data_IF_772867882064
#
_entry.id   IF_772867882064
#
_cell.length_a   1.000
_cell.length_b   1.000
_cell.length_c   1.000
_cell.angle_alpha   90.00
_cell.angle_beta   90.00
_cell.angle_gamma   90.00
#
_symmetry.space_group_name_H-M   'P 1'
#
loop_
_entity.id
_entity.type
_entity.pdbx_description
1 polymer ?
#
# COMPACT_ATOMS: atom_id res chain seq x y z
N UNK A 1 -29.51 59.07 81.31
CA UNK A 1 -30.81 59.04 81.25
C UNK A 1 -30.99 58.58 79.42
N UNK A 2 -31.56 57.52 79.24
CA UNK A 2 -31.95 57.59 77.88
C UNK A 2 -30.96 57.40 76.56
N UNK A 3 -30.87 55.90 76.36
CA UNK A 3 -29.96 55.34 74.95
C UNK A 3 -30.83 54.83 74.24
N UNK A 4 -30.12 55.52 72.80
CA UNK A 4 -30.23 55.60 71.61
C UNK A 4 -29.60 54.14 70.64
N UNK A 5 -30.37 53.46 70.53
CA UNK A 5 -29.82 51.80 69.65
C UNK A 5 -29.80 52.70 68.19
N UNK A 6 -28.44 52.37 67.54
CA UNK A 6 -28.63 52.62 66.26
C UNK A 6 -28.42 51.41 65.61
N UNK A 7 -29.56 50.89 64.53
CA UNK A 7 -29.65 49.59 64.01
C UNK A 7 -28.55 49.69 63.04
N UNK A 8 -27.46 48.91 62.58
CA UNK A 8 -26.85 49.08 61.28
C UNK A 8 -27.04 47.77 60.88
N UNK A 9 -28.08 48.34 59.58
CA UNK A 9 -28.21 47.38 58.61
C UNK A 9 -26.92 46.88 57.94
N UNK A 10 -26.70 45.39 57.96
CA UNK A 10 -25.88 45.13 57.12
C UNK A 10 -26.18 44.57 55.73
N UNK A 11 -25.82 45.10 54.67
CA UNK A 11 -26.45 44.48 53.58
C UNK A 11 -24.75 43.07 52.91
N UNK A 12 -25.41 42.18 53.19
CA UNK A 12 -24.44 41.10 52.56
C UNK A 12 -24.39 40.82 50.98
N UNK A 13 -23.65 41.57 50.40
CA UNK A 13 -23.96 41.21 49.09
C UNK A 13 -22.68 40.13 48.51
N UNK A 14 -24.03 38.92 48.17
CA UNK A 14 -23.31 37.55 47.76
C UNK A 14 -23.04 38.03 46.12
N UNK A 15 -21.36 37.85 46.18
CA UNK A 15 -20.92 37.82 44.96
C UNK A 15 -21.07 36.31 44.40
N UNK A 16 -22.07 36.14 43.26
CA UNK A 16 -21.88 34.61 42.83
C UNK A 16 -20.77 34.39 41.72
N UNK A 17 -19.62 34.01 41.90
CA UNK A 17 -18.44 33.83 40.95
C UNK A 17 -19.26 32.74 39.79
N UNK A 18 -19.58 32.93 38.73
CA UNK A 18 -20.29 32.15 37.35
C UNK A 18 -18.29 31.91 37.08
N UNK A 19 -18.46 30.49 37.14
CA UNK A 19 -16.82 29.65 36.59
C UNK A 19 -17.54 28.89 35.53
N UNK A 20 -17.09 29.97 34.37
CA UNK A 20 -17.72 29.22 33.29
C UNK A 20 -16.54 28.37 33.16
N UNK A 21 -16.71 27.28 32.64
CA UNK A 21 -16.35 26.20 32.58
C UNK A 21 -15.52 26.40 30.49
N UNK A 22 -14.97 26.62 30.30
CA UNK A 22 -14.39 26.49 29.30
C UNK A 22 -14.45 24.93 29.02
N UNK A 23 -15.35 24.97 28.29
CA UNK A 23 -15.41 23.59 27.34
C UNK A 23 -14.13 23.36 26.34
N UNK A 24 -13.12 22.46 26.54
CA UNK A 24 -12.38 22.30 25.84
C UNK A 24 -13.07 22.06 24.33
N UNK A 25 -12.62 22.49 23.11
CA UNK A 25 -13.13 21.46 22.17
C UNK A 25 -12.68 20.55 21.87
N UNK A 26 -14.14 19.75 21.87
CA UNK A 26 -13.73 18.38 21.72
C UNK A 26 -13.00 17.77 19.98
N UNK A 27 -11.93 17.52 20.48
CA UNK A 27 -10.93 17.37 19.23
C UNK A 27 -11.92 16.65 18.34
N UNK A 28 -12.30 17.01 17.07
CA UNK A 28 -12.68 16.82 15.94
C UNK A 28 -11.97 15.67 15.73
N UNK A 29 -13.00 14.25 15.56
CA UNK A 29 -12.66 12.94 15.28
C UNK A 29 -11.53 13.13 13.52
N UNK A 30 -10.58 12.42 13.53
CA UNK A 30 -9.66 12.38 12.21
C UNK A 30 -11.03 12.16 11.32
N UNK A 31 -10.60 12.74 10.01
CA UNK A 31 -11.13 12.38 8.80
C UNK A 31 -10.46 11.62 8.42
N UNK A 32 -11.61 10.72 7.68
CA UNK A 32 -11.22 9.23 6.46
C UNK A 32 -10.40 10.04 5.66
N UNK A 33 -9.66 9.34 5.37
CA UNK A 33 -8.86 9.53 3.79
C UNK A 33 -8.06 8.32 2.93
N UNK A 34 -8.03 8.36 1.71
CA UNK A 34 -7.29 7.43 1.14
C UNK A 34 -5.70 7.00 1.38
N UNK A 35 -6.00 5.84 1.41
CA UNK A 35 -4.80 5.02 1.70
C UNK A 35 -3.56 5.77 0.61
N UNK A 36 -3.67 5.88 -0.36
CA UNK A 36 -2.59 5.56 -1.41
C UNK A 36 -3.87 6.96 -2.46
N UNK A 37 -2.70 7.13 -3.48
CA UNK A 37 -3.02 8.28 -4.65
C UNK A 37 -3.81 7.57 -5.55
N UNK A 38 -4.38 7.16 -6.77
CA UNK A 38 -4.79 6.86 -8.15
C UNK A 38 -3.32 6.65 -8.47
N UNK A 39 -2.27 7.22 -8.57
CA UNK A 39 -1.03 7.11 -9.20
C UNK A 39 -0.78 5.65 -8.57
N UNK A 40 -0.30 6.17 -7.03
CA UNK A 40 0.06 4.49 -5.89
C UNK A 40 -0.69 3.33 -6.51
N UNK A 41 -1.92 3.43 -6.60
CA UNK A 41 -3.08 2.28 -6.81
C UNK A 41 -2.61 1.75 -7.79
N UNK A 42 -2.01 2.50 -9.20
CA UNK A 42 -2.09 1.80 -10.83
C UNK A 42 -0.36 1.80 -10.31
N UNK A 43 0.19 1.54 -9.82
CA UNK A 43 1.97 1.39 -9.63
C UNK A 43 2.33 0.48 -8.43
N UNK A 44 1.44 -0.29 -7.90
CA UNK A 44 1.33 -0.98 -6.69
C UNK A 44 2.03 -2.29 -6.82
N UNK A 45 2.21 -2.58 -8.48
CA UNK A 45 2.48 -4.08 -8.62
C UNK A 45 1.51 -5.37 -8.08
N UNK A 46 1.97 -6.43 -8.60
CA UNK A 46 0.88 -7.48 -7.27
C UNK A 46 1.73 -8.74 -7.75
N UNK A 47 1.75 -9.56 -6.58
CA UNK A 47 2.26 -11.46 -6.82
C UNK A 47 0.50 -12.13 -7.02
N UNK A 48 0.65 -12.81 -8.47
CA UNK A 48 -0.50 -13.11 -8.23
C UNK A 48 0.01 -15.05 -8.36
N UNK A 49 -0.91 -16.05 -7.91
CA UNK A 49 -0.59 -17.32 -8.18
C UNK A 49 -1.45 -17.95 -9.68
N UNK A 50 -1.53 -17.22 -10.26
CA UNK A 50 -2.28 -17.31 -11.91
C UNK A 50 -0.95 -16.21 -12.71
N UNK A 51 -0.09 -16.95 -13.40
CA UNK A 51 0.70 -16.30 -14.42
C UNK A 51 -0.15 -15.56 -15.40
N UNK A 52 0.13 -14.04 -15.35
CA UNK A 52 -0.54 -12.75 -16.76
C UNK A 52 -0.58 -13.58 -17.91
N UNK A 53 -1.17 -13.70 -18.47
CA UNK A 53 -1.14 -14.09 -19.73
C UNK A 53 -0.56 -13.79 -20.96
N UNK A 54 0.21 -13.68 -22.01
CA UNK A 54 0.99 -13.43 -22.98
C UNK A 54 0.13 -13.19 -24.42
N UNK A 55 -0.43 -13.05 -24.21
CA UNK A 55 -1.69 -12.76 -25.25
C UNK A 55 -1.23 -11.45 -26.14
N UNK A 56 -1.43 -10.16 -25.54
CA UNK A 56 -1.03 -9.06 -26.15
C UNK A 56 -0.04 -8.28 -25.22
N UNK A 57 0.82 -7.92 -25.54
CA UNK A 57 2.03 -7.35 -25.44
C UNK A 57 2.39 -5.93 -26.23
N UNK A 58 3.29 -5.29 -25.90
CA UNK A 58 4.41 -4.12 -26.44
C UNK A 58 5.47 -4.14 -26.99
N UNK A 59 5.06 -4.29 -28.64
CA UNK A 59 6.24 -4.46 -29.46
C UNK A 59 6.86 -3.55 -29.80
N UNK A 60 6.43 -2.61 -29.90
CA UNK A 60 7.78 -1.45 -30.31
C UNK A 60 6.85 0.10 -29.62
N UNK A 61 8.19 0.90 -29.74
CA UNK A 61 7.14 2.29 -30.07
C UNK A 61 6.37 2.73 -31.78
N UNK A 62 5.58 3.88 -31.53
CA UNK A 62 4.74 4.02 -32.84
C UNK A 62 5.56 4.96 -33.17
N UNK A 63 6.22 5.80 -32.73
CA UNK A 63 6.80 7.23 -33.22
C UNK A 63 8.00 6.29 -34.32
N UNK A 64 7.82 7.20 -35.51
CA UNK A 64 8.81 6.80 -36.56
C UNK A 64 9.95 7.42 -36.75
N UNK A 65 10.10 8.15 -35.51
CA UNK A 65 12.03 8.36 -35.49
C UNK A 65 12.73 7.48 -35.32
N UNK A 66 13.01 6.65 -36.71
CA UNK A 66 14.43 6.07 -36.91
C UNK A 66 15.61 6.45 -36.22
N UNK A 67 15.99 7.22 -36.13
CA UNK A 67 17.32 7.92 -35.58
C UNK A 67 17.35 7.50 -34.26
N UNK A 68 16.15 7.35 -33.19
CA UNK A 68 16.62 7.19 -32.10
C UNK A 68 15.92 5.76 -31.53
N UNK A 69 16.76 4.77 -31.32
CA UNK A 69 16.66 3.45 -30.67
C UNK A 69 16.01 3.34 -29.34
N UNK A 70 15.15 4.06 -29.16
CA UNK A 70 13.74 4.16 -27.58
C UNK A 70 13.19 3.11 -27.49
N UNK A 71 13.83 2.54 -26.06
CA UNK A 71 13.24 1.43 -25.78
C UNK A 71 12.38 1.75 -24.66
N UNK A 72 12.77 2.98 -24.27
CA UNK A 72 11.41 2.85 -23.02
C UNK A 72 10.60 4.05 -23.18
N UNK A 73 8.98 4.03 -23.19
CA UNK A 73 8.00 4.63 -23.21
C UNK A 73 7.53 5.62 -22.26
N UNK A 74 7.25 7.01 -22.25
CA UNK A 74 6.76 7.19 -20.87
C UNK A 74 5.35 7.95 -21.29
N UNK A 75 4.81 8.64 -20.63
CA UNK A 75 3.07 9.28 -20.49
C UNK A 75 3.37 10.23 -22.12
N UNK A 76 2.06 10.12 -23.00
CA UNK A 76 2.25 10.79 -24.06
C UNK A 76 2.56 9.96 -25.31
N UNK A 77 3.55 8.74 -25.53
CA UNK A 77 3.90 8.67 -26.54
C UNK A 77 3.28 7.14 -26.56
N UNK A 78 3.47 6.77 -27.91
CA UNK A 78 2.58 5.40 -28.88
C UNK A 78 3.53 4.53 -28.87
N UNK A 79 2.70 3.60 -28.40
CA UNK A 79 3.09 2.21 -28.33
C UNK A 79 2.16 1.13 -29.46
N UNK A 80 2.83 0.65 -30.50
CA UNK A 80 2.60 -0.83 -30.70
C UNK A 80 2.05 -2.00 -29.66
N UNK A 81 1.02 -2.24 -29.81
CA UNK A 81 0.47 -3.71 -29.04
C UNK A 81 0.00 -4.79 -29.78
N UNK A 82 0.67 -6.04 -29.92
CA UNK A 82 1.02 -6.51 -30.81
C UNK A 82 -0.03 -7.78 -30.22
N UNK A 83 -0.51 -8.61 -30.77
CA UNK A 83 -1.45 -9.93 -30.35
C UNK A 83 -0.74 -11.01 -31.04
N UNK A 84 -0.93 -12.37 -29.87
CA UNK A 84 -0.06 -13.90 -30.49
C UNK A 84 -1.71 -14.79 -30.27
N UNK A 85 -2.41 -14.38 -30.48
CA UNK A 85 -3.91 -15.27 -30.56
C UNK A 85 -4.71 -14.37 -29.31
N UNK A 86 -5.89 -14.40 -29.51
CA UNK A 86 -7.03 -13.86 -28.40
C UNK A 86 -7.99 -12.59 -29.01
N UNK A 87 -8.86 -12.51 -28.19
CA UNK A 87 -9.52 -11.17 -29.06
C UNK A 87 -8.65 -9.76 -29.45
N UNK A 88 -9.01 -8.98 -30.39
CA UNK A 88 -8.45 -7.83 -31.43
C UNK A 88 -8.79 -6.73 -30.11
N UNK A 89 -7.91 -5.96 -29.62
CA UNK A 89 -8.20 -4.84 -28.85
C UNK A 89 -8.94 -3.67 -29.59
N UNK A 90 -10.13 -2.78 -29.13
CA UNK A 90 -10.68 -2.23 -29.61
C UNK A 90 -10.53 -0.79 -29.04
N UNK A 91 -10.87 0.13 -30.37
CA UNK A 91 -10.52 1.57 -30.24
C UNK A 91 -11.29 1.91 -28.52
N UNK A 92 -10.61 2.49 -28.03
CA UNK A 92 -10.71 3.73 -26.67
C UNK A 92 -10.78 2.64 -25.46
N UNK A 93 -10.62 0.71 -25.62
CA UNK A 93 -10.09 0.33 -24.83
C UNK A 93 -8.70 0.31 -23.84
N UNK A 94 -8.78 0.03 -22.37
CA UNK A 94 -7.45 0.50 -22.13
C UNK A 94 -6.82 -0.50 -20.88
N UNK A 95 -5.76 -0.93 -20.93
CA UNK A 95 -4.68 -1.87 -20.54
C UNK A 95 -3.64 -1.45 -19.90
N UNK A 96 -3.64 -2.35 -18.45
CA UNK A 96 -2.70 -1.85 -17.32
C UNK A 96 -1.09 -2.89 -17.93
N UNK A 97 -0.28 -1.83 -18.55
CA UNK A 97 1.27 -2.55 -18.65
C UNK A 97 2.30 -3.24 -17.76
N UNK A 98 2.07 -4.62 -17.60
CA UNK A 98 2.61 -5.01 -16.36
C UNK A 98 4.07 -5.70 -17.14
N UNK A 99 5.19 -5.94 -16.11
CA UNK A 99 6.35 -6.33 -16.50
C UNK A 99 6.44 -7.97 -15.10
N UNK A 100 7.12 -8.47 -15.95
CA UNK A 100 7.42 -9.82 -15.09
C UNK A 100 8.84 -9.14 -14.14
N UNK A 101 8.53 -9.22 -12.84
CA UNK A 101 9.51 -8.91 -11.37
C UNK A 101 10.57 -10.04 -11.45
N UNK A 102 10.56 -10.99 -11.95
CA UNK A 102 11.02 -12.00 -11.41
C UNK A 102 13.02 -11.84 -11.58
N UNK A 103 13.18 -10.86 -12.80
CA UNK A 103 14.41 -10.70 -12.37
C UNK A 103 14.71 -9.89 -11.09
N UNK A 104 14.53 -9.08 -10.83
CA UNK A 104 14.48 -7.97 -9.80
C UNK A 104 14.29 -8.57 -8.29
N UNK A 105 13.31 -9.80 -8.27
CA UNK A 105 13.15 -10.32 -7.40
C UNK A 105 13.90 -11.67 -6.76
N UNK A 106 14.58 -11.51 -7.57
CA UNK A 106 15.62 -12.93 -7.66
C UNK A 106 16.92 -12.41 -6.68
N UNK A 107 17.05 -11.37 -6.33
CA UNK A 107 17.89 -10.79 -5.39
C UNK A 107 17.09 -10.95 -4.06
N UNK A 108 17.42 -11.97 -3.51
CA UNK A 108 16.93 -12.66 -2.20
C UNK A 108 17.48 -11.65 -0.77
N UNK A 109 16.90 -11.09 0.16
CA UNK A 109 17.34 -10.38 1.28
C UNK A 109 18.09 -11.16 2.16
N UNK A 110 16.92 -12.04 2.62
CA UNK A 110 16.41 -13.20 3.74
C UNK A 110 16.79 -14.67 3.22
N UNK A 111 17.17 -15.65 3.78
CA UNK A 111 17.07 -17.09 3.89
C UNK A 111 15.42 -17.38 3.97
N UNK A 112 15.58 -18.25 2.65
CA UNK A 112 14.18 -18.59 2.64
C UNK A 112 13.28 -17.82 1.65
N UNK A 113 13.49 -16.57 1.63
CA UNK A 113 12.64 -15.47 0.65
C UNK A 113 12.13 -16.44 -0.82
N UNK A 114 12.96 -16.53 -1.32
CA UNK A 114 12.67 -17.26 -2.73
C UNK A 114 11.28 -17.86 -2.53
N UNK A 115 11.48 -18.87 -1.86
CA UNK A 115 10.45 -20.37 -1.88
C UNK A 115 9.35 -19.59 -0.76
N UNK A 116 9.24 -18.68 -0.12
CA UNK A 116 8.37 -17.56 0.14
C UNK A 116 7.52 -17.06 -0.71
N UNK A 117 8.02 -16.47 -1.96
CA UNK A 117 7.70 -15.59 -2.82
C UNK A 117 7.44 -16.58 -4.59
N UNK A 118 7.57 -17.87 -4.44
CA UNK A 118 7.62 -18.82 -4.93
C UNK A 118 5.88 -19.55 -4.63
N UNK A 119 6.08 -19.45 -2.97
CA UNK A 119 4.45 -20.48 -2.61
C UNK A 119 3.53 -18.96 -3.04
N UNK A 120 3.51 -17.70 -2.70
CA UNK A 120 2.73 -17.02 -3.11
C UNK A 120 2.57 -16.34 -4.64
N UNK A 121 3.54 -16.46 -5.89
CA UNK A 121 3.41 -16.78 -7.15
C UNK A 121 4.39 -16.22 -7.94
N UNK A 122 3.93 -15.14 -8.81
CA UNK A 122 4.40 -14.74 -9.88
C UNK A 122 4.58 -13.20 -9.71
N UNK A 123 5.27 -12.37 -9.52
CA UNK A 123 5.59 -11.11 -9.38
C UNK A 123 5.51 -10.33 -10.38
N UNK A 124 4.63 -9.20 -10.41
CA UNK A 124 4.73 -8.21 -11.65
C UNK A 124 4.66 -7.04 -11.02
N UNK A 125 5.12 -6.34 -11.78
CA UNK A 125 5.35 -4.60 -11.42
C UNK A 125 4.23 -3.90 -12.75
N UNK A 126 3.60 -3.09 -12.42
CA UNK A 126 2.54 -1.87 -13.05
C UNK A 126 3.31 -1.18 -13.34
N UNK A 127 3.82 -0.93 -15.03
CA UNK A 127 5.00 -0.54 -15.45
C UNK A 127 4.04 0.99 -15.94
N UNK A 128 3.06 1.05 -16.41
CA UNK A 128 2.23 1.53 -17.37
C UNK A 128 0.78 1.41 -17.32
N UNK A 129 -0.30 2.27 -18.25
CA UNK A 129 -1.41 2.10 -19.06
C UNK A 129 -1.47 2.73 -19.94
N UNK A 130 -2.26 2.33 -21.06
CA UNK A 130 -2.64 2.47 -22.29
C UNK A 130 -3.73 2.07 -22.65
N UNK A 131 -4.01 3.34 -23.54
CA UNK A 131 -5.46 3.66 -24.33
C UNK A 131 -5.34 3.26 -25.95
N UNK A 132 -6.09 2.33 -26.50
CA UNK A 132 -6.05 2.57 -27.70
C UNK A 132 -6.64 3.55 -28.99
N UNK A 133 -5.71 3.80 -29.52
CA UNK A 133 -6.11 4.99 -30.76
C UNK A 133 -6.57 4.47 -31.71
N UNK A 134 -5.80 3.38 -32.34
CA UNK A 134 -6.27 2.74 -33.52
C UNK A 134 -6.14 1.08 -33.33
N UNK A 135 -6.58 0.60 -34.41
CA UNK A 135 -6.76 -1.21 -34.43
C UNK A 135 -5.78 -1.29 -36.17
N UNK A 136 -4.61 -2.38 -35.70
CA UNK A 136 -4.16 -2.77 -37.40
C UNK A 136 -4.48 -4.26 -37.02
N UNK A 137 -3.93 -4.59 -38.06
CA UNK A 137 -4.77 -6.52 -38.63
C UNK A 137 -3.70 -7.16 -37.78
N UNK A 138 -2.43 -6.63 -36.62
CA UNK A 138 -1.65 -7.50 -36.64
C UNK A 138 -1.85 -7.03 -34.46
N UNK A 139 -2.39 -6.36 -34.24
CA UNK A 139 -2.96 -5.58 -32.88
C UNK A 139 -3.25 -4.43 -32.80
N UNK A 140 -2.45 -3.41 -32.59
CA UNK A 140 -3.06 -1.84 -32.28
C UNK A 140 -1.76 -0.77 -31.57
N UNK A 141 -2.26 0.37 -32.24
CA UNK A 141 -1.52 1.66 -31.62
C UNK A 141 -1.99 1.79 -30.05
N UNK A 142 -1.90 2.14 -29.32
CA UNK A 142 -2.68 2.61 -27.92
C UNK A 142 -1.72 4.00 -27.53
N UNK A 143 -1.98 4.78 -26.89
CA UNK A 143 -1.66 6.35 -26.62
C UNK A 143 -0.96 5.35 -24.83
N UNK A 144 0.48 5.94 -24.68
CA UNK A 144 0.70 5.64 -23.24
C UNK A 144 -0.13 6.92 -22.24
N UNK A 145 -0.97 6.67 -21.23
CA UNK A 145 -2.04 7.58 -20.38
C UNK A 145 -1.00 7.69 -18.92
N UNK A 146 -0.64 6.86 -18.78
CA UNK A 146 0.06 6.46 -16.78
C UNK A 146 1.85 5.92 -17.27
N UNK A 147 2.93 6.50 -16.98
CA UNK A 147 3.53 5.47 -16.73
C UNK A 147 4.18 5.70 -15.23
N UNK A 148 4.82 4.13 -14.57
CA UNK A 148 5.37 4.12 -13.47
C UNK A 148 6.94 4.05 -13.57
N UNK A 149 7.12 2.85 -14.07
CA UNK A 149 8.35 2.89 -14.42
C UNK A 149 9.00 2.62 -16.00
N UNK A 150 8.56 3.26 -17.01
CA UNK A 150 8.86 3.21 -18.29
C UNK A 150 8.37 2.30 -19.21
N UNK A 151 7.38 2.04 -19.57
CA UNK A 151 7.01 0.91 -20.77
C UNK A 151 8.10 0.49 -21.49
N UNK A 152 8.09 -0.89 -22.11
CA UNK A 152 9.40 -1.27 -22.70
C UNK A 152 9.27 -2.50 -23.91
N UNK A 153 9.36 -2.13 -25.20
CA UNK A 153 9.24 -3.62 -25.95
C UNK A 153 9.27 -5.08 -25.09
N UNK A 154 7.88 -6.17 -25.05
CA UNK A 154 8.12 -7.02 -24.32
C UNK A 154 7.31 -7.54 -22.91
N UNK A 155 6.81 -5.58 -22.24
CA UNK A 155 5.47 -5.81 -21.47
C UNK A 155 4.43 -6.13 -22.00
N UNK A 156 3.57 -6.68 -21.11
CA UNK A 156 2.58 -7.59 -20.80
C UNK A 156 1.40 -6.47 -21.45
N UNK A 157 0.15 -6.79 -22.17
CA UNK A 157 -0.86 -5.46 -21.65
C UNK A 157 -1.95 -6.50 -21.29
N UNK A 158 -2.63 -5.96 -20.16
CA UNK A 158 -3.80 -6.79 -19.59
C UNK A 158 -5.09 -5.66 -19.38
N UNK A 159 -6.24 -6.52 -19.70
CA UNK A 159 -7.64 -5.25 -19.75
C UNK A 159 -7.31 -4.46 -18.26
N UNK A 160 -7.46 -3.28 -18.41
CA UNK A 160 -7.14 -2.03 -17.44
C UNK A 160 -8.34 -2.85 -16.52
N UNK A 161 -8.61 -2.42 -14.89
CA UNK A 161 -9.39 -2.51 -14.04
C UNK A 161 -8.95 -1.31 -13.00
N UNK A 162 -10.47 -0.33 -13.11
CA UNK A 162 -9.86 0.62 -11.92
C UNK A 162 -9.74 0.02 -10.56
N UNK A 163 -9.13 0.52 -10.08
CA UNK A 163 -8.06 0.10 -8.33
C UNK A 163 -8.66 1.66 -7.72
N UNK A 164 -9.47 1.69 -6.77
CA UNK A 164 -9.64 2.50 -5.74
C UNK A 164 -9.07 2.06 -4.55
N UNK A 165 -8.67 3.65 -3.89
CA UNK A 165 -7.70 3.50 -2.91
C UNK A 165 -9.01 3.21 -1.47
N UNK A 166 -8.34 2.03 -0.58
CA UNK A 166 -9.63 1.96 0.31
C UNK A 166 -9.25 3.50 1.45
N UNK A 167 -9.94 3.46 2.21
CA UNK A 167 -10.62 4.75 2.88
C UNK A 167 -9.80 3.85 4.44
N UNK A 168 -9.18 4.79 5.45
CA UNK A 168 -8.61 4.84 6.48
C UNK A 168 -8.71 5.95 7.37
N UNK A 169 -8.82 5.98 8.61
CA UNK A 169 -8.78 7.12 9.55
C UNK A 169 -7.19 6.74 10.21
N UNK A 170 -6.62 7.81 9.95
CA UNK A 170 -5.61 8.32 10.61
C UNK A 170 -5.56 8.38 11.99
N UNK A 171 -4.60 7.56 12.72
CA UNK A 171 -4.55 7.24 14.29
C UNK A 171 -3.29 8.29 14.69
N UNK A 172 -3.39 9.50 15.60
CA UNK A 172 -2.45 10.00 16.25
C UNK A 172 -0.84 9.13 17.01
N UNK A 173 -0.95 7.94 17.37
CA UNK A 173 -0.03 7.17 17.80
C UNK A 173 -0.19 5.48 17.82
N UNK A 174 0.26 4.71 17.60
CA UNK A 174 0.37 3.20 18.09
C UNK A 174 0.98 3.26 19.40
N UNK A 175 0.06 2.23 19.80
CA UNK A 175 0.78 1.89 21.33
C UNK A 175 2.26 1.20 21.09
N UNK A 176 3.11 1.28 21.72
CA UNK A 176 4.90 1.48 20.98
C UNK A 176 4.82 -0.50 21.58
N UNK A 177 3.86 -0.41 22.40
CA UNK A 177 4.18 -2.06 23.22
C UNK A 177 3.06 -2.54 23.52
N UNK A 178 2.73 -3.72 22.84
CA UNK A 178 1.21 -4.21 22.20
C UNK A 178 1.39 -6.06 22.58
N UNK A 179 0.71 -6.91 22.93
CA UNK A 179 0.74 -8.03 23.14
C UNK A 179 0.04 -8.60 21.95
N UNK A 180 0.53 -10.15 21.38
CA UNK A 180 -0.38 -10.02 20.65
C UNK A 180 -1.66 -10.47 20.56
N UNK A 181 -2.68 -10.47 19.49
CA UNK A 181 -4.04 -10.17 19.84
C UNK A 181 -4.92 -11.66 19.08
N UNK A 182 -4.05 -12.25 18.85
CA UNK A 182 -3.44 -13.79 18.13
C UNK A 182 -4.94 -13.64 17.21
N UNK A 183 -4.93 -12.69 16.39
CA UNK A 183 -5.63 -12.52 15.15
C UNK A 183 -4.30 -13.05 14.29
N UNK A 184 -5.20 -12.74 12.61
CA UNK A 184 -4.31 -13.44 11.50
C UNK A 184 -2.59 -12.57 11.58
N UNK A 185 -1.60 -13.36 11.36
CA UNK A 185 -0.54 -13.02 11.16
C UNK A 185 0.26 -13.59 10.15
N UNK A 186 1.38 -12.15 9.46
CA UNK A 186 2.25 -13.20 8.02
C UNK A 186 3.44 -12.09 8.57
N UNK A 187 3.85 -12.31 8.00
CA UNK A 187 5.21 -11.45 7.30
C UNK A 187 5.53 -10.11 5.77
N UNK A 188 5.88 -9.43 5.59
CA UNK A 188 6.51 -8.31 4.97
C UNK A 188 6.93 -9.56 4.03
N UNK A 189 7.01 -9.79 2.70
CA UNK A 189 7.65 -10.56 1.82
C UNK A 189 8.74 -10.21 1.06
N UNK A 190 8.82 -8.93 0.76
CA UNK A 190 9.02 -7.31 0.13
C UNK A 190 9.03 -6.50 -0.13
N UNK A 191 9.24 -5.60 0.07
CA UNK A 191 8.97 -4.71 -0.54
C UNK A 191 8.55 -3.97 -2.56
N UNK A 192 7.54 -3.27 -2.39
CA UNK A 192 7.38 -2.72 -4.36
C UNK A 192 8.80 -2.56 -4.59
N UNK A 193 8.82 -2.78 -5.81
CA UNK A 193 10.19 -2.70 -6.53
C UNK A 193 11.66 -3.45 -6.09
N UNK A 194 11.33 -4.34 -5.02
CA UNK A 194 12.56 -5.37 -4.13
C UNK A 194 13.43 -4.01 -3.16
N UNK A 195 12.96 -3.20 -2.39
CA UNK A 195 13.74 -2.29 -1.45
C UNK A 195 13.32 -3.10 -0.30
N UNK A 196 14.84 -3.31 0.15
CA UNK A 196 14.94 -4.43 1.65
C UNK A 196 14.27 -3.56 2.58
N UNK A 197 13.83 -1.89 2.61
CA UNK A 197 13.43 -1.58 3.95
C UNK A 197 12.88 -0.04 3.66
N UNK A 198 11.79 -0.27 4.22
CA UNK A 198 10.74 0.60 4.17
C UNK A 198 10.27 1.60 5.27
N UNK A 199 9.41 2.88 4.98
CA UNK A 199 9.12 3.81 5.62
C UNK A 199 7.75 4.21 5.34
N UNK A 200 7.16 5.52 5.95
CA UNK A 200 5.78 5.94 5.42
C UNK A 200 5.83 6.35 3.78
N UNK A 201 4.75 5.67 3.39
CA UNK A 201 4.56 5.82 2.21
C UNK A 201 5.25 4.91 1.07
N UNK A 202 6.23 3.79 1.68
CA UNK A 202 6.39 2.59 1.12
C UNK A 202 5.14 1.17 0.92
N UNK A 203 5.06 0.84 -0.17
CA UNK A 203 4.39 -0.37 -0.69
C UNK A 203 4.97 -1.78 0.04
N UNK A 204 4.88 -2.45 0.25
CA UNK A 204 4.66 -3.96 0.36
C UNK A 204 4.11 -5.37 0.26
N UNK A 205 4.66 -6.13 -0.26
CA UNK A 205 4.15 -7.70 -0.41
C UNK A 205 4.07 -8.16 1.04
N UNK A 206 2.58 -8.78 1.41
CA UNK A 206 2.97 -9.60 2.66
C UNK A 206 2.07 -10.78 2.06
N UNK A 207 2.48 -12.28 2.77
CA UNK A 207 2.62 -13.22 2.08
C UNK A 207 1.03 -13.73 3.26
N UNK A 208 0.02 -13.01 2.99
CA UNK A 208 -1.50 -13.36 3.52
C UNK A 208 -2.17 -12.39 1.99
N UNK A 209 -3.39 -12.92 2.01
CA UNK A 209 -4.08 -12.78 0.68
C UNK A 209 -5.96 -13.21 1.28
N UNK A 210 -6.64 -13.48 -0.01
CA UNK A 210 -7.59 -13.78 0.02
C UNK A 210 -7.99 -15.21 0.80
N UNK A 211 -7.04 -15.85 0.49
CA UNK A 211 -7.26 -17.62 0.96
C UNK A 211 -7.58 -17.38 3.02
N UNK A 212 -6.46 -16.13 2.93
CA UNK A 212 -6.55 -15.93 4.80
C UNK A 212 -7.44 -14.68 4.82
N UNK A 213 -8.40 -14.71 4.37
CA UNK A 213 -9.82 -13.74 4.69
C UNK A 213 -9.50 -12.24 5.04
N UNK A 214 -7.89 -11.66 3.98
CA UNK A 214 -7.77 -10.22 3.93
C UNK A 214 -8.37 -9.91 2.92
N UNK A 215 -8.79 -8.55 3.54
CA UNK A 215 -9.59 -7.41 2.31
C UNK A 215 -8.69 -6.11 2.31
N UNK A 216 -9.15 -5.45 1.43
CA UNK A 216 -8.47 -3.96 0.90
C UNK A 216 -9.13 -2.81 2.39
N UNK A 217 -8.52 -2.40 3.02
CA UNK A 217 -8.63 -1.44 4.13
C UNK A 217 -8.08 -1.82 5.08
N UNK A 218 -8.24 -3.52 5.52
CA UNK A 218 -7.60 -3.76 6.69
C UNK A 218 -6.27 -3.05 7.11
N UNK A 219 -6.17 -3.25 8.56
CA UNK A 219 -4.83 -2.48 9.27
C UNK A 219 -4.01 -3.37 9.50
N UNK A 220 -3.17 -3.87 9.43
CA UNK A 220 -1.82 -4.40 10.60
C UNK A 220 -0.80 -3.63 11.24
N UNK A 221 -1.11 -3.76 12.34
CA UNK A 221 0.29 -3.35 12.90
C UNK A 221 1.81 -4.46 12.86
N UNK A 222 2.51 -3.73 12.60
CA UNK A 222 4.53 -4.06 11.93
C UNK A 222 4.85 -4.30 13.42
N UNK A 223 5.92 -5.48 13.55
CA UNK A 223 6.57 -5.41 14.56
C UNK A 223 7.66 -6.19 14.16
N UNK A 224 8.94 -6.08 15.00
CA UNK A 224 9.82 -6.44 14.18
C UNK A 224 9.93 -8.24 14.68
N UNK A 225 10.33 -8.65 13.15
CA UNK A 225 10.65 -10.25 13.28
C UNK A 225 12.31 -10.54 13.77
N UNK A 226 12.11 -11.15 15.38
CA UNK A 226 13.42 -11.14 16.12
C UNK A 226 14.35 -12.53 15.63
N UNK A 227 15.20 -12.48 14.67
CA UNK A 227 15.59 -13.18 14.09
C UNK A 227 16.95 -13.69 15.64
N UNK A 228 17.26 -13.21 16.74
CA UNK A 228 18.01 -13.82 17.22
C UNK A 228 17.98 -15.00 18.30
N UNK A 229 18.35 -16.01 16.92
CA UNK A 229 18.74 -17.23 17.22
C UNK A 229 18.94 -17.69 18.20
N UNK A 230 20.04 -16.52 18.92
CA UNK A 230 21.03 -16.72 20.02
C UNK A 230 20.19 -16.32 21.28
N UNK A 231 19.42 -15.59 21.23
CA UNK A 231 18.54 -14.69 22.37
C UNK A 231 17.23 -16.32 22.93
N UNK A 232 17.84 -17.18 23.84
CA UNK A 232 17.30 -18.27 24.42
C UNK A 232 16.31 -17.48 25.60
N UNK A 233 16.30 -16.32 25.86
CA UNK A 233 15.32 -15.42 26.90
C UNK A 233 13.92 -15.46 26.36
N UNK A 234 14.39 -14.12 25.06
CA UNK A 234 13.33 -14.12 24.17
C UNK A 234 12.27 -15.20 23.85
N UNK A 235 12.67 -15.98 23.73
CA UNK A 235 12.54 -17.75 23.21
C UNK A 235 11.12 -17.76 24.25
N UNK A 236 11.81 -17.93 25.77
CA UNK A 236 11.01 -18.02 26.97
C UNK A 236 9.87 -17.00 27.18
N UNK A 237 9.44 -16.07 27.10
CA UNK A 237 8.67 -15.08 27.39
C UNK A 237 7.19 -15.34 26.20
N UNK A 238 6.50 -16.21 25.80
CA UNK A 238 5.10 -15.92 24.29
C UNK A 238 4.30 -15.22 25.03
N UNK A 239 4.60 -14.18 25.85
CA UNK A 239 3.44 -13.08 26.44
C UNK A 239 3.90 -11.88 26.80
N UNK A 240 5.56 -11.99 26.56
CA UNK A 240 6.03 -10.95 25.90
C UNK A 240 5.54 -9.89 25.47
N UNK A 241 5.40 -8.68 25.42
CA UNK A 241 4.89 -7.21 24.85
C UNK A 241 5.34 -6.86 23.31
N UNK A 242 5.22 -7.23 22.30
CA UNK A 242 5.78 -7.08 20.82
C UNK A 242 5.58 -5.51 20.47
N UNK A 243 7.26 -4.98 20.61
CA UNK A 243 7.03 -3.16 19.94
C UNK A 243 6.16 -3.11 18.97
N UNK A 244 5.41 -2.96 18.60
CA UNK A 244 4.72 -1.85 17.54
C UNK A 244 5.88 -0.88 16.65
N UNK A 245 6.71 -1.50 15.69
CA UNK A 245 6.99 -0.25 15.03
C UNK A 245 6.52 0.69 13.36
N UNK A 246 5.71 0.35 13.15
CA UNK A 246 4.43 0.79 12.14
C UNK A 246 3.23 -0.02 12.22
N UNK A 247 2.57 0.82 10.89
CA UNK A 247 1.17 0.17 10.58
C UNK A 247 0.99 0.41 9.10
N UNK A 248 0.55 -0.58 8.64
CA UNK A 248 0.17 -0.92 7.09
C UNK A 248 -1.31 -0.85 6.64
N UNK A 249 -1.88 -0.27 5.86
CA UNK A 249 -3.48 -0.50 5.32
C UNK A 249 -3.23 -1.30 3.99
N UNK A 250 -3.67 -2.13 3.61
CA UNK A 250 -4.12 -3.08 2.90
C UNK A 250 -4.78 -2.33 1.81
N UNK A 251 -3.84 -2.51 0.17
CA UNK A 251 -4.56 -1.64 -0.74
C UNK A 251 -5.10 -2.30 -1.69
N UNK A 252 -4.58 -3.15 -2.11
CA UNK A 252 -4.83 -5.17 -3.49
C UNK A 252 -4.76 -5.92 -2.72
N UNK A 253 -5.55 -7.39 -2.65
CA UNK A 253 -5.56 -8.59 -2.41
C UNK A 253 -5.43 -9.32 -3.96
N UNK A 254 -4.58 -10.19 -3.45
CA UNK A 254 -4.84 -11.63 -4.38
C UNK A 254 -4.80 -12.83 -3.94
N UNK A 255 -4.69 -13.72 -4.35
CA UNK A 255 -4.98 -14.92 -3.38
C UNK A 255 -4.55 -15.42 -2.18
N UNK A 256 -2.99 -15.47 -2.77
CA UNK A 256 -2.06 -15.71 -1.62
C UNK A 256 -0.99 -14.73 -1.12
N UNK A 257 -1.44 -13.07 -1.38
CA UNK A 257 -0.06 -12.26 -0.84
C UNK A 257 -1.35 -11.01 -1.32
N UNK A 258 -0.92 -9.97 -0.36
CA UNK A 258 -1.54 -8.37 -0.66
C UNK A 258 -0.30 -7.54 -0.55
N UNK A 259 -1.43 -6.27 -1.05
CA UNK A 259 0.05 -5.15 -1.22
C UNK A 259 -0.56 -3.96 -0.28
N UNK A 260 0.11 -3.45 0.85
CA UNK A 260 -0.21 -3.13 1.64
C UNK A 260 0.83 -1.61 1.55
N UNK A 261 0.50 -0.39 1.93
CA UNK A 261 0.88 0.64 2.00
C UNK A 261 1.02 1.44 3.72
N UNK A 262 2.66 1.57 3.94
CA UNK A 262 2.84 1.67 5.19
C UNK A 262 2.78 3.31 5.54
N UNK A 263 1.22 3.29 6.98
CA UNK A 263 0.93 4.90 6.91
C UNK A 263 1.29 4.98 8.19
N UNK A 264 2.01 4.56 9.01
CA UNK A 264 2.96 5.11 10.11
C UNK A 264 4.21 4.39 10.37
N UNK A 265 5.20 4.87 10.87
CA UNK A 265 6.23 4.04 10.98
C UNK A 265 6.89 4.89 12.27
N UNK A 266 7.79 4.41 13.28
CA UNK A 266 8.90 4.80 14.56
C UNK A 266 10.00 4.43 14.07
N UNK A 267 9.91 3.52 13.34
CA UNK A 267 11.48 3.30 12.61
C UNK A 267 11.79 2.74 11.71
N UNK A 268 12.54 2.21 11.13
CA UNK A 268 12.79 1.57 9.51
C UNK A 268 12.38 0.28 9.67
N UNK A 269 11.83 -0.08 8.80
CA UNK A 269 10.59 -1.06 8.69
C UNK A 269 11.54 -1.97 7.75
N UNK A 270 11.79 -3.33 7.91
CA UNK A 270 12.65 -4.39 7.36
C UNK A 270 11.60 -5.35 6.71
N UNK A 271 12.32 -5.86 5.24
CA UNK A 271 11.14 -7.12 4.52
C UNK A 271 11.55 -8.12 5.76
N UNK A 272 10.42 -8.91 6.02
CA UNK A 272 10.35 -10.28 6.50
C UNK A 272 10.23 -9.62 7.83
N UNK A 273 9.69 -8.14 8.62
CA UNK A 273 9.16 -7.89 9.69
C UNK A 273 7.83 -8.52 9.69
N UNK A 274 7.29 -8.94 10.87
CA UNK A 274 5.79 -9.23 11.18
C UNK A 274 5.12 -8.68 11.00
N UNK A 275 3.67 -8.95 10.35
CA UNK A 275 2.61 -8.10 10.34
C UNK A 275 1.24 -8.69 10.84
N UNK A 276 0.37 -8.32 11.94
CA UNK A 276 -0.10 -8.50 12.74
C UNK A 276 -2.26 -7.94 12.65
N UNK A 277 -2.71 -8.66 11.91
CA UNK A 277 -4.03 -7.92 11.76
C UNK A 277 -5.13 -7.23 13.00
N UNK A 278 -5.35 -5.72 12.85
CA UNK A 278 -5.84 -5.01 13.73
C UNK A 278 -7.14 -5.46 14.39
#
# INVERSE_FOLDING_TARGET
MLHKLIRLSGVLLLLAAIQGFAQEPEAAAPASVPAATPSEMNCSGFISGTRVAKDLYVFDGADNDFRAERRVFSEGDYVYLRSRGGAAPSVGSEFSIVRSAYEVMRIHWYFMQGLLLDAMGSAYEDVGRVKVVTVTPQGAIAQVTLACSGVSPGDLAIPYQPRTAPQYTPRAALERFAPSNNKLWGIIAAGVGNTPYLGVGSMAYINLGQEHGVSPGQRFRIFPFFHDVNNAMLRRLPEAPRETIGEMVILSVQKWSSVGMVVQSRREIAIRDGVELE
#
